data_IF_087959071498
#
_entry.id   IF_087959071498
#
_cell.length_a   1.000
_cell.length_b   1.000
_cell.length_c   1.000
_cell.angle_alpha   90.00
_cell.angle_beta   90.00
_cell.angle_gamma   90.00
#
_symmetry.space_group_name_H-M   'P 1'
#
loop_
_entity.id
_entity.type
_entity.pdbx_description
1 polymer ?
#
# COMPACT_ATOMS: atom_id res chain seq x y z
N UNK A 1 -1.11 -66.74 30.40
CA UNK A 1 -0.63 -67.74 30.14
C UNK A 1 0.49 -66.96 29.32
N UNK A 2 1.47 -66.13 29.68
CA UNK A 2 2.81 -66.12 28.80
C UNK A 2 3.08 -65.38 27.30
N UNK A 3 3.74 -64.69 27.37
CA UNK A 3 5.38 -63.88 27.44
C UNK A 3 4.99 -61.95 26.52
N UNK A 4 5.91 -61.63 27.51
CA UNK A 4 6.79 -60.34 26.30
C UNK A 4 8.20 -61.00 26.07
N UNK A 5 8.64 -60.85 24.86
CA UNK A 5 9.80 -60.30 24.35
C UNK A 5 9.97 -59.60 23.04
N UNK A 6 10.15 -58.52 22.35
CA UNK A 6 11.91 -57.89 22.88
C UNK A 6 12.74 -58.45 21.55
N UNK A 7 13.13 -58.10 20.70
CA UNK A 7 14.62 -56.89 19.75
C UNK A 7 14.83 -57.10 19.20
N UNK A 8 15.68 -56.58 18.15
CA UNK A 8 16.51 -55.96 17.02
C UNK A 8 15.73 -55.29 16.08
N UNK A 9 16.23 -54.05 15.26
CA UNK A 9 17.80 -54.01 15.72
C UNK A 9 18.34 -53.59 14.04
N UNK A 10 18.20 -52.90 13.30
CA UNK A 10 18.88 -52.83 12.42
C UNK A 10 18.79 -51.23 11.88
N UNK A 11 20.14 -50.48 11.99
CA UNK A 11 20.58 -49.23 11.50
C UNK A 11 21.49 -49.03 9.85
N UNK A 12 21.04 -47.42 9.89
CA UNK A 12 21.62 -46.99 8.67
C UNK A 12 21.41 -48.05 7.20
N UNK A 13 21.02 -46.38 6.44
CA UNK A 13 21.85 -45.94 5.21
C UNK A 13 21.64 -44.86 5.35
N UNK A 14 22.31 -43.24 5.54
CA UNK A 14 22.20 -42.15 4.76
C UNK A 14 22.51 -41.74 3.69
N UNK A 15 22.47 -41.23 2.67
CA UNK A 15 22.97 -40.97 1.24
C UNK A 15 22.85 -39.33 1.51
N UNK A 16 24.30 -39.51 1.53
CA UNK A 16 24.71 -37.69 1.13
C UNK A 16 24.93 -37.43 -0.36
N UNK A 17 24.76 -36.40 -0.94
CA UNK A 17 25.66 -36.63 -2.63
C UNK A 17 26.58 -35.46 -1.99
N UNK A 18 27.96 -35.88 -2.74
CA UNK A 18 29.25 -35.35 -2.44
C UNK A 18 29.46 -34.21 -2.97
N UNK A 19 29.87 -33.93 -2.20
CA UNK A 19 31.04 -31.77 -2.64
C UNK A 19 31.77 -32.31 -3.95
N UNK A 20 32.18 -30.78 -4.17
CA UNK A 20 33.00 -30.16 -5.45
C UNK A 20 32.67 -30.06 -6.81
N UNK A 21 32.84 -28.83 -7.40
CA UNK A 21 33.61 -28.56 -8.10
C UNK A 21 33.04 -26.92 -8.60
N UNK A 22 33.36 -26.20 -7.82
CA UNK A 22 34.70 -24.94 -8.04
C UNK A 22 34.68 -24.61 -10.07
N UNK A 23 34.39 -23.09 -9.84
CA UNK A 23 34.75 -22.16 -11.26
C UNK A 23 33.90 -21.06 -10.80
N UNK A 24 34.82 -20.53 -9.74
CA UNK A 24 34.31 -18.94 -9.51
C UNK A 24 34.91 -18.50 -10.99
N UNK A 25 34.31 -17.87 -12.03
CA UNK A 25 34.61 -17.32 -13.14
C UNK A 25 34.03 -15.24 -12.92
N UNK A 26 35.07 -14.66 -11.97
CA UNK A 26 34.36 -13.24 -12.33
C UNK A 26 35.28 -12.89 -13.93
N UNK A 27 33.80 -12.27 -14.26
CA UNK A 27 33.74 -11.56 -15.41
C UNK A 27 33.97 -10.50 -15.06
N UNK A 28 35.21 -9.78 -15.24
CA UNK A 28 36.08 -8.65 -15.07
C UNK A 28 35.41 -7.50 -16.31
N UNK A 29 34.28 -6.83 -16.14
CA UNK A 29 34.42 -5.98 -17.33
C UNK A 29 35.03 -5.00 -17.42
N UNK A 30 35.38 -4.55 -18.78
CA UNK A 30 36.78 -3.70 -19.61
C UNK A 30 36.31 -2.32 -19.17
N UNK A 31 36.45 -1.66 -18.50
CA UNK A 31 36.63 -0.34 -18.03
C UNK A 31 36.86 0.46 -19.35
N UNK A 32 36.39 1.19 -19.87
CA UNK A 32 36.65 2.10 -21.57
C UNK A 32 37.47 3.55 -21.00
N UNK A 33 38.44 3.82 -21.91
CA UNK A 33 39.61 4.38 -21.98
C UNK A 33 39.48 5.88 -22.13
N UNK A 34 37.95 6.13 -22.34
CA UNK A 34 37.31 7.70 -22.70
C UNK A 34 37.18 8.76 -21.94
N UNK A 35 37.47 8.68 -20.43
CA UNK A 35 37.17 9.51 -19.83
C UNK A 35 38.01 10.77 -19.86
N UNK A 36 37.71 12.13 -20.01
CA UNK A 36 38.23 12.77 -20.59
C UNK A 36 38.01 13.56 -18.69
N UNK A 37 39.12 14.13 -18.29
CA UNK A 37 39.66 14.37 -16.99
C UNK A 37 39.18 15.79 -17.11
N UNK A 38 38.24 16.41 -16.51
CA UNK A 38 37.89 17.77 -16.20
C UNK A 38 38.57 18.22 -15.30
N UNK A 39 39.28 19.12 -15.00
CA UNK A 39 40.49 19.48 -14.30
C UNK A 39 39.57 20.95 -13.42
N UNK A 40 40.05 20.40 -12.28
CA UNK A 40 39.48 21.21 -10.92
C UNK A 40 39.92 23.05 -11.00
N UNK A 41 39.16 24.20 -10.64
CA UNK A 41 39.80 24.91 -11.23
C UNK A 41 39.79 25.97 -9.98
N UNK A 42 40.67 26.29 -9.29
CA UNK A 42 40.74 26.53 -8.14
C UNK A 42 39.84 27.79 -7.78
N UNK A 43 39.43 27.80 -6.34
CA UNK A 43 38.42 29.13 -5.77
C UNK A 43 39.64 30.41 -5.40
N UNK A 44 39.72 31.50 -6.13
CA UNK A 44 40.09 32.93 -5.99
C UNK A 44 38.93 34.14 -5.71
N UNK A 45 39.70 34.43 -4.34
CA UNK A 45 39.27 35.55 -4.00
C UNK A 45 38.74 36.62 -5.06
N UNK A 46 37.27 37.37 -4.49
CA UNK A 46 36.80 38.71 -5.25
C UNK A 46 35.94 39.10 -3.93
N UNK A 47 36.15 40.39 -3.63
CA UNK A 47 35.23 41.49 -3.51
C UNK A 47 34.04 41.24 -2.10
N UNK A 48 34.22 41.47 -0.70
CA UNK A 48 33.46 42.18 -0.15
C UNK A 48 32.08 43.52 -0.88
N UNK A 49 31.33 42.76 -0.75
CA UNK A 49 30.25 44.11 -1.39
C UNK A 49 29.04 44.40 0.10
N UNK A 50 28.91 45.68 -0.44
CA UNK A 50 28.24 45.84 0.69
C UNK A 50 27.24 45.30 1.41
N UNK A 51 26.89 45.61 2.77
CA UNK A 51 26.10 44.32 3.40
C UNK A 51 24.11 45.64 3.08
N UNK A 52 23.37 44.78 2.80
CA UNK A 52 22.26 45.78 2.55
C UNK A 52 21.20 46.33 3.93
N UNK A 53 20.63 47.67 3.73
CA UNK A 53 20.22 48.02 4.95
C UNK A 53 19.04 47.44 5.82
N UNK A 54 19.03 47.54 6.64
CA UNK A 54 17.67 46.49 7.74
C UNK A 54 16.29 47.88 7.43
N UNK A 55 15.61 46.70 6.06
CA UNK A 55 14.34 47.66 6.26
C UNK A 55 13.40 47.34 7.25
N UNK A 56 13.03 47.95 8.14
CA UNK A 56 12.05 47.56 8.88
C UNK A 56 10.79 47.86 8.77
N UNK A 57 10.26 46.92 7.78
CA UNK A 57 8.51 47.23 7.44
C UNK A 57 8.05 46.52 8.68
N UNK A 58 6.79 47.11 9.05
CA UNK A 58 5.86 46.84 9.67
C UNK A 58 4.85 45.81 8.94
N UNK A 59 4.90 44.34 8.88
CA UNK A 59 3.91 43.89 7.65
C UNK A 59 2.77 43.72 8.75
N UNK A 60 1.94 44.34 7.93
CA UNK A 60 0.60 44.24 7.87
C UNK A 60 -0.14 42.73 7.91
N UNK A 61 -1.23 41.84 8.50
CA UNK A 61 -1.33 41.02 7.61
C UNK A 61 -2.02 41.10 6.62
N UNK A 62 -1.67 40.73 5.77
CA UNK A 62 -2.54 40.63 4.04
C UNK A 62 -3.66 39.34 4.62
N UNK A 63 -4.92 39.85 4.60
CA UNK A 63 -6.24 38.94 4.78
C UNK A 63 -6.10 38.00 3.89
N UNK A 64 -5.65 36.52 4.60
CA UNK A 64 -5.93 35.10 3.49
C UNK A 64 -6.48 35.23 2.76
N UNK A 65 -6.36 35.88 1.03
CA UNK A 65 -7.69 35.81 0.26
C UNK A 65 -7.77 34.15 0.17
N UNK A 66 -9.32 34.16 0.39
CA UNK A 66 -9.39 32.91 0.20
C UNK A 66 -8.94 32.01 -1.00
N UNK A 67 -7.39 30.99 -0.39
CA UNK A 67 -7.20 30.51 -2.06
C UNK A 67 -7.59 29.91 -2.74
N UNK A 68 -7.96 29.40 -3.63
CA UNK A 68 -8.46 28.50 -4.82
C UNK A 68 -7.69 27.22 -4.17
N UNK A 69 -9.11 26.25 -4.17
CA UNK A 69 -8.54 24.86 -3.86
C UNK A 69 -7.89 24.29 -4.64
N UNK A 70 -6.83 23.28 -4.76
CA UNK A 70 -6.07 22.28 -5.42
C UNK A 70 -7.58 21.43 -5.98
N UNK A 71 -7.85 21.01 -7.81
CA UNK A 71 -8.21 20.51 -8.18
C UNK A 71 -7.57 19.00 -8.33
N UNK A 72 -8.69 18.32 -8.09
CA UNK A 72 -7.90 16.77 -7.58
C UNK A 72 -8.47 16.32 -9.00
N UNK A 73 -7.88 15.20 -9.80
CA UNK A 73 -8.17 14.28 -10.68
C UNK A 73 -9.66 13.47 -9.92
N UNK A 74 -9.97 12.60 -11.14
CA UNK A 74 -10.97 11.91 -10.54
C UNK A 74 -10.11 10.55 -9.61
N UNK A 75 -11.39 10.32 -9.05
CA UNK A 75 -10.75 8.82 -8.45
C UNK A 75 -12.27 8.20 -7.68
N UNK A 76 -12.05 7.03 -7.19
CA UNK A 76 -12.77 6.34 -7.01
C UNK A 76 -12.75 6.12 -5.80
N UNK A 77 -13.67 6.49 -4.58
CA UNK A 77 -13.45 6.71 -3.35
C UNK A 77 -14.67 5.37 -2.19
N UNK A 78 -14.03 4.57 -2.17
CA UNK A 78 -15.12 3.66 -1.51
C UNK A 78 -14.45 3.25 0.04
N UNK A 79 -15.78 3.77 0.85
CA UNK A 79 -15.61 4.12 2.26
C UNK A 79 -16.56 2.46 2.40
N UNK A 80 -15.79 2.39 3.67
CA UNK A 80 -15.84 1.05 4.42
C UNK A 80 -16.83 1.57 5.61
N UNK A 81 -16.67 0.97 7.49
CA UNK A 81 -17.44 0.96 8.36
C UNK A 81 -16.53 1.44 9.51
N UNK A 82 -17.58 1.19 10.56
CA UNK A 82 -16.64 0.94 12.21
C UNK A 82 -15.58 2.28 12.03
N UNK A 83 -14.68 2.06 13.46
CA UNK A 83 -13.50 3.05 13.54
C UNK A 83 -13.04 3.78 12.20
N UNK A 84 -12.24 2.63 11.55
CA UNK A 84 -11.61 3.30 9.83
C UNK A 84 -12.27 4.06 9.28
N UNK A 85 -14.13 4.05 9.44
CA UNK A 85 -15.06 4.93 8.29
C UNK A 85 -14.92 6.68 8.97
N UNK A 86 -15.20 6.81 10.29
CA UNK A 86 -15.16 7.70 11.35
C UNK A 86 -13.45 8.84 10.80
N UNK A 87 -12.88 7.56 11.45
CA UNK A 87 -11.19 8.33 11.21
C UNK A 87 -10.70 8.81 9.78
N UNK A 88 -11.24 8.16 8.74
CA UNK A 88 -10.84 8.53 7.26
C UNK A 88 -12.09 9.86 6.99
N UNK A 89 -13.24 9.83 7.39
CA UNK A 89 -14.25 11.14 7.57
C UNK A 89 -13.45 12.42 8.39
N UNK A 90 -13.05 12.24 9.03
CA UNK A 90 -11.99 13.27 10.02
C UNK A 90 -10.75 13.32 8.97
N UNK A 91 -10.04 12.90 8.63
CA UNK A 91 -9.13 12.97 7.66
C UNK A 91 -8.96 14.24 6.59
N UNK A 92 -10.96 13.18 5.90
CA UNK A 92 -11.33 14.50 4.87
C UNK A 92 -11.53 15.77 5.48
N UNK A 93 -12.86 16.05 6.00
CA UNK A 93 -12.76 17.20 6.84
C UNK A 93 -11.71 18.47 6.91
N UNK A 94 -10.72 17.57 7.55
CA UNK A 94 -9.80 18.58 8.70
C UNK A 94 -8.44 18.06 7.57
N UNK A 95 -8.00 17.76 6.73
CA UNK A 95 -6.86 17.79 5.81
C UNK A 95 -6.74 17.73 4.56
N UNK A 96 -7.70 17.13 4.06
CA UNK A 96 -8.29 17.34 2.20
C UNK A 96 -9.16 18.35 1.89
N UNK A 97 -10.22 18.43 2.48
CA UNK A 97 -11.31 19.42 2.02
C UNK A 97 -10.85 20.97 2.29
N UNK A 98 -10.65 21.27 2.97
CA UNK A 98 -9.84 22.53 3.24
C UNK A 98 -8.72 23.00 2.54
N UNK A 99 -8.41 21.95 1.46
CA UNK A 99 -6.53 22.36 0.98
C UNK A 99 -7.21 21.52 -0.89
N UNK A 100 -7.88 20.54 -0.89
CA UNK A 100 -8.41 19.89 -2.15
C UNK A 100 -9.93 19.93 -2.17
N UNK A 101 -9.95 20.27 -3.60
CA UNK A 101 -11.09 20.29 -3.97
C UNK A 101 -11.61 18.75 -4.63
N UNK A 102 -12.14 18.27 -3.84
CA UNK A 102 -12.95 16.52 -4.25
C UNK A 102 -13.82 16.29 -5.17
N UNK A 103 -14.87 17.35 -5.81
CA UNK A 103 -15.94 17.48 -6.30
C UNK A 103 -15.96 16.04 -7.57
N UNK A 104 -14.63 16.09 -8.17
CA UNK A 104 -14.57 14.98 -8.96
C UNK A 104 -14.18 13.44 -8.82
N UNK A 105 -14.31 13.32 -7.41
CA UNK A 105 -14.35 12.40 -6.60
C UNK A 105 -16.13 10.99 -6.63
N UNK A 106 -15.96 9.98 -6.84
CA UNK A 106 -17.19 9.36 -7.11
C UNK A 106 -17.02 8.56 -5.83
N UNK A 107 -18.27 8.47 -5.01
CA UNK A 107 -18.06 7.66 -3.29
C UNK A 107 -18.91 6.63 -3.78
N UNK A 108 -18.46 5.53 -3.11
CA UNK A 108 -19.32 4.22 -2.86
C UNK A 108 -19.19 3.84 -1.53
N UNK A 109 -20.33 2.91 -0.80
CA UNK A 109 -20.66 2.23 0.43
C UNK A 109 -20.55 1.28 0.06
N UNK A 110 -19.64 0.78 0.74
CA UNK A 110 -19.41 -0.70 1.00
C UNK A 110 -19.31 -0.80 2.32
N UNK A 111 -20.25 -0.26 3.49
CA UNK A 111 -21.03 -1.04 4.70
C UNK A 111 -21.58 -2.52 4.38
N UNK A 112 -21.55 -3.08 5.46
CA UNK A 112 -22.23 -4.71 5.41
C UNK A 112 -23.64 -3.99 4.95
N UNK A 113 -24.44 -3.29 5.65
CA UNK A 113 -25.58 -2.72 5.29
C UNK A 113 -26.27 -2.46 3.58
N UNK A 114 -25.38 -1.36 3.25
CA UNK A 114 -24.93 -0.88 1.64
C UNK A 114 -25.43 -1.76 0.69
N UNK A 115 -24.40 -3.07 0.92
CA UNK A 115 -24.33 -4.04 0.17
C UNK A 115 -25.49 -5.33 0.43
N UNK A 116 -25.60 -5.04 1.53
CA UNK A 116 -26.91 -5.96 1.72
C UNK A 116 -28.68 -5.80 1.35
N UNK A 117 -28.77 -4.57 1.24
CA UNK A 117 -29.45 -3.42 0.78
C UNK A 117 -29.24 -3.59 -0.46
N UNK A 118 -28.47 -3.28 -1.13
CA UNK A 118 -27.96 -3.09 -2.55
C UNK A 118 -27.83 -4.52 -3.58
N UNK A 119 -27.94 -5.34 -2.41
CA UNK A 119 -27.82 -7.21 -3.10
C UNK A 119 -26.14 -6.93 -3.93
N UNK A 120 -25.16 -6.11 -3.40
CA UNK A 120 -23.95 -6.01 -3.32
C UNK A 120 -23.96 -5.73 -5.18
N UNK A 121 -24.99 -4.68 -5.57
CA UNK A 121 -24.99 -3.75 -6.78
C UNK A 121 -23.58 -2.57 -6.51
N UNK A 122 -24.17 -1.74 -5.07
CA UNK A 122 -22.76 -1.06 -4.78
C UNK A 122 -21.30 -1.40 -5.26
N UNK A 123 -21.37 -2.58 -4.93
CA UNK A 123 -19.62 -3.34 -5.26
C UNK A 123 -19.32 -3.48 -6.56
N UNK A 124 -20.60 -4.03 -7.60
CA UNK A 124 -20.17 -3.66 -9.20
C UNK A 124 -20.08 -2.43 -9.86
N UNK A 125 -21.26 -1.83 -9.13
CA UNK A 125 -20.75 -0.22 -9.67
C UNK A 125 -19.35 0.53 -9.25
N UNK A 126 -19.09 0.08 -8.11
CA UNK A 126 -17.38 0.47 -7.54
C UNK A 126 -16.73 -0.09 -8.36
N UNK A 127 -16.98 -1.11 -9.18
CA UNK A 127 -15.33 -1.78 -9.37
C UNK A 127 -15.63 -1.34 -11.27
N UNK A 128 -16.88 -1.23 -11.43
CA UNK A 128 -16.52 -0.32 -12.89
C UNK A 128 -16.55 1.18 -13.07
N UNK A 129 -16.80 1.72 -12.02
CA UNK A 129 -16.13 3.09 -11.55
C UNK A 129 -14.58 2.74 -11.78
N UNK A 130 -14.05 1.69 -10.61
CA UNK A 130 -12.47 1.66 -10.74
C UNK A 130 -11.77 1.44 -11.92
N UNK A 131 -12.92 0.56 -13.15
CA UNK A 131 -11.99 0.35 -14.42
C UNK A 131 -11.82 1.77 -15.08
N UNK A 132 -13.37 2.39 -15.23
CA UNK A 132 -13.30 3.32 -15.57
C UNK A 132 -11.99 4.81 -15.52
N UNK A 133 -12.13 4.89 -14.22
CA UNK A 133 -11.25 5.73 -13.58
C UNK A 133 -9.72 5.64 -13.46
N UNK A 134 -9.33 4.28 -12.99
CA UNK A 134 -8.26 3.84 -13.00
C UNK A 134 -7.25 4.04 -11.64
N UNK A 135 -8.12 4.75 -10.91
CA UNK A 135 -7.75 5.14 -9.40
C UNK A 135 -8.65 5.13 -8.59
N UNK A 136 -8.43 4.30 -6.93
CA UNK A 136 -8.86 3.82 -6.20
C UNK A 136 -8.45 3.95 -4.84
N UNK A 137 -9.57 4.60 -3.98
CA UNK A 137 -9.08 4.70 -2.78
C UNK A 137 -9.82 3.48 -1.97
N UNK A 138 -9.61 2.97 -1.13
CA UNK A 138 -10.73 2.04 -0.01
C UNK A 138 -10.26 1.93 0.95
N UNK A 139 -10.76 2.25 1.95
CA UNK A 139 -11.11 1.63 3.25
C UNK A 139 -11.69 0.62 3.61
N UNK A 140 -11.07 0.02 4.85
CA UNK A 140 -11.07 -1.42 5.83
C UNK A 140 -12.70 -1.24 5.45
N UNK A 141 -13.32 -2.81 4.99
CA UNK A 141 -14.43 -2.97 5.27
C UNK A 141 -14.71 -4.59 6.25
N UNK A 142 -16.02 -4.76 6.56
CA UNK A 142 -16.50 -5.95 7.02
C UNK A 142 -16.77 -7.22 6.18
N UNK A 143 -15.84 -8.07 6.71
CA UNK A 143 -16.51 -9.72 5.68
C UNK A 143 -17.21 -10.29 7.03
N UNK A 144 -18.86 -9.76 7.17
CA UNK A 144 -18.90 -10.39 8.73
C UNK A 144 -19.11 -11.95 8.49
N UNK A 145 -18.54 -12.44 9.88
CA UNK A 145 -19.09 -13.84 10.25
C UNK A 145 -20.65 -14.41 10.26
N UNK A 146 -20.79 -15.42 10.59
CA UNK A 146 -22.24 -16.18 11.03
C UNK A 146 -23.07 -15.06 12.30
N UNK A 147 -22.04 -14.90 13.12
CA UNK A 147 -22.44 -13.91 14.23
C UNK A 147 -22.94 -12.92 14.28
N UNK A 148 -22.01 -12.18 13.35
CA UNK A 148 -21.74 -10.95 13.17
C UNK A 148 -23.19 -10.65 11.80
N UNK A 149 -23.54 -11.82 10.74
CA UNK A 149 -25.00 -11.48 9.73
C UNK A 149 -26.02 -11.60 10.86
N UNK A 150 -26.05 -12.38 11.76
CA UNK A 150 -27.26 -12.10 12.89
C UNK A 150 -27.61 -10.81 13.51
N UNK A 151 -26.24 -10.40 14.09
CA UNK A 151 -26.27 -8.90 14.80
C UNK A 151 -26.38 -7.87 13.98
N UNK A 152 -26.47 -7.83 13.04
CA UNK A 152 -26.43 -6.81 11.57
C UNK A 152 -27.83 -6.67 10.97
N UNK A 153 -28.21 -8.17 11.28
CA UNK A 153 -29.76 -7.81 10.40
C UNK A 153 -29.79 -8.26 8.84
N UNK A 154 -28.34 -8.65 8.51
CA UNK A 154 -28.19 -8.88 6.97
C UNK A 154 -29.06 -10.77 6.86
N UNK A 155 -29.41 -9.87 5.01
CA UNK A 155 -30.31 -11.01 4.31
C UNK A 155 -29.41 -12.45 4.24
N UNK A 156 -28.16 -12.62 3.57
CA UNK A 156 -27.03 -13.43 4.17
C UNK A 156 -25.84 -12.81 4.18
N UNK A 157 -24.70 -14.10 4.50
CA UNK A 157 -23.67 -13.41 4.48
C UNK A 157 -22.26 -13.15 3.50
N UNK A 158 -22.56 -12.03 3.51
CA UNK A 158 -21.66 -11.64 1.93
C UNK A 158 -20.16 -11.53 2.07
N UNK A 159 -19.48 -12.38 1.04
CA UNK A 159 -18.13 -12.50 0.32
C UNK A 159 -17.15 -11.57 0.69
N UNK A 160 -16.20 -11.69 0.80
CA UNK A 160 -15.10 -10.09 1.09
C UNK A 160 -15.08 -9.52 -0.61
N UNK A 161 -15.18 -8.30 -0.32
CA UNK A 161 -15.63 -7.17 -1.97
C UNK A 161 -13.91 -7.07 -2.37
N UNK A 162 -12.68 -7.48 -1.38
CA UNK A 162 -11.61 -7.72 -1.68
C UNK A 162 -11.43 -8.44 -2.91
N UNK A 163 -12.29 -10.06 -3.06
CA UNK A 163 -12.08 -10.67 -3.70
C UNK A 163 -12.57 -9.96 -5.19
N UNK A 164 -13.61 -9.66 -5.44
CA UNK A 164 -14.10 -9.40 -6.34
C UNK A 164 -14.14 -7.84 -6.64
N UNK A 165 -13.22 -7.42 -6.38
CA UNK A 165 -12.33 -6.36 -6.85
C UNK A 165 -11.19 -6.36 -7.64
N UNK A 166 -10.27 -7.63 -7.35
CA UNK A 166 -9.19 -8.23 -7.10
C UNK A 166 -9.36 -8.89 -9.21
N UNK A 167 -10.77 -9.58 -9.01
CA UNK A 167 -11.21 -10.14 -9.93
C UNK A 167 -11.70 -9.16 -11.32
N UNK A 168 -12.31 -8.48 -11.11
CA UNK A 168 -12.43 -6.74 -11.43
C UNK A 168 -11.70 -6.12 -12.03
N UNK A 169 -10.59 -6.13 -11.58
CA UNK A 169 -9.32 -5.18 -12.22
C UNK A 169 -8.10 -6.06 -12.56
N UNK A 170 -8.51 -7.45 -12.84
CA UNK A 170 -7.68 -8.21 -13.62
C UNK A 170 -6.32 -8.69 -12.69
N UNK A 171 -6.40 -8.62 -11.57
CA UNK A 171 -5.26 -9.07 -10.32
C UNK A 171 -3.97 -8.17 -10.14
N UNK A 172 -3.73 -6.80 -10.01
CA UNK A 172 -2.88 -5.81 -9.64
C UNK A 172 -2.19 -6.89 -8.14
N UNK A 173 -0.57 -6.46 -8.11
CA UNK A 173 0.04 -7.66 -7.17
C UNK A 173 0.12 -6.44 -6.46
N UNK A 174 -0.47 -6.89 -5.06
CA UNK A 174 -0.48 -5.72 -3.44
C UNK A 174 1.12 -5.70 -3.17
N UNK A 175 1.88 -4.65 -3.36
CA UNK A 175 2.59 -4.35 -2.60
C UNK A 175 2.81 -3.92 -1.64
N UNK A 176 3.47 -3.92 -0.42
CA UNK A 176 3.03 -3.76 0.78
C UNK A 176 4.66 -3.15 1.24
N UNK A 177 4.82 -2.39 1.71
CA UNK A 177 5.57 -1.33 2.05
C UNK A 177 5.72 -0.67 3.41
N UNK A 178 6.49 -0.91 4.70
CA UNK A 178 6.99 -0.41 5.61
C UNK A 178 6.87 1.26 5.94
N UNK A 179 6.45 2.08 6.36
CA UNK A 179 5.99 3.20 6.59
C UNK A 179 7.42 3.55 7.65
N UNK A 180 8.81 4.43 7.44
CA UNK A 180 9.59 4.75 8.57
C UNK A 180 9.39 5.96 9.16
N UNK A 181 9.26 6.16 10.18
CA UNK A 181 9.16 7.49 10.83
C UNK A 181 10.41 7.74 11.23
N UNK A 182 11.23 9.07 11.43
CA UNK A 182 12.51 9.85 11.68
C UNK A 182 12.22 9.16 13.23
N UNK A 183 13.50 8.66 13.81
CA UNK A 183 12.81 8.75 15.08
C UNK A 183 12.66 7.02 15.51
N UNK A 184 12.12 6.25 15.17
CA UNK A 184 11.42 5.03 15.48
C UNK A 184 12.42 3.82 14.56
N UNK A 185 12.92 3.17 15.31
CA UNK A 185 13.73 1.88 14.81
C UNK A 185 12.38 1.03 14.69
N UNK A 186 11.85 0.54 13.81
CA UNK A 186 11.18 -0.74 13.23
C UNK A 186 11.87 -1.93 13.33
N UNK A 187 11.40 -3.37 13.35
CA UNK A 187 12.14 -4.58 13.27
C UNK A 187 13.06 -4.75 11.92
N UNK A 188 12.90 -3.86 11.04
CA UNK A 188 13.66 -3.94 9.64
C UNK A 188 14.66 -2.49 9.20
N UNK A 189 15.84 -2.46 9.26
CA UNK A 189 16.54 -1.33 9.13
C UNK A 189 16.21 -0.65 7.50
N UNK A 190 16.08 -1.54 6.89
CA UNK A 190 15.85 -0.84 5.10
C UNK A 190 13.86 -1.20 4.96
N UNK A 191 13.39 -0.87 3.98
CA UNK A 191 12.28 -1.01 3.66
C UNK A 191 12.01 -2.40 3.09
N UNK A 192 11.00 -3.17 3.52
CA UNK A 192 10.76 -4.32 3.15
C UNK A 192 9.84 -4.63 2.16
N UNK A 193 10.24 -4.65 0.87
CA UNK A 193 8.79 -4.53 -0.20
C UNK A 193 8.52 -6.26 -0.47
N UNK A 194 6.96 -6.42 -0.40
CA UNK A 194 6.48 -7.60 -0.47
C UNK A 194 5.38 -7.64 -1.56
N UNK A 195 5.28 -8.65 -2.72
CA UNK A 195 4.74 -8.37 -3.90
C UNK A 195 3.81 -9.62 -3.71
N UNK A 196 2.22 -9.50 -2.84
CA UNK A 196 1.38 -10.72 -2.97
C UNK A 196 0.52 -10.52 -4.67
N UNK A 197 0.75 -12.02 -5.20
CA UNK A 197 0.05 -12.39 -6.15
C UNK A 197 -1.83 -11.89 -5.76
N UNK A 198 -2.56 -11.29 -6.68
CA UNK A 198 -3.91 -10.92 -6.30
C UNK A 198 -4.90 -12.02 -7.31
N UNK A 199 -4.41 -13.23 -7.67
CA UNK A 199 -5.35 -14.07 -8.23
C UNK A 199 -4.84 -15.62 -7.48
N UNK A 200 -6.18 -16.56 -7.84
CA UNK A 200 -5.91 -17.56 -7.22
C UNK A 200 -5.56 -18.14 -5.72
N UNK A 201 -5.30 -19.27 -5.74
CA UNK A 201 -4.83 -19.82 -4.26
C UNK A 201 -6.25 -20.44 -3.69
N UNK A 202 -6.21 -20.22 -2.35
CA UNK A 202 -7.89 -20.78 -1.64
C UNK A 202 -8.60 -19.75 -1.98
N UNK A 203 -8.45 -18.49 -2.29
CA UNK A 203 -9.64 -17.67 -2.88
C UNK A 203 -10.11 -17.82 -4.04
N UNK A 204 -9.79 -19.16 -5.02
CA UNK A 204 -10.37 -19.21 -6.18
C UNK A 204 -10.71 -20.93 -5.84
N UNK A 205 -10.62 -21.60 -4.68
CA UNK A 205 -10.96 -22.76 -4.08
C UNK A 205 -12.50 -23.21 -4.49
N UNK A 206 -12.69 -24.11 -5.21
CA UNK A 206 -14.19 -24.67 -5.65
C UNK A 206 -14.83 -25.55 -3.84
N UNK A 207 -15.78 -25.22 -3.36
CA UNK A 207 -16.36 -26.21 -2.66
C UNK A 207 -16.51 -27.54 -2.56
#
# INVERSE_FOLDING_TARGET
MIRRQLLAGSALRAIAPRSALSSNRQRRSKSNPNATFVTQTPLSRLGRGPRPATLSGTATPRPMSGGAKLVAPPMTYISGEEMTHYCMELVLERWINPHIDTSAWEFYDLSCKSRDDTEDKVLHDAVESGKRIGAIFKEPTVTPTQVQKIKLGLKKTWGSPNGAMRKGWNGITISRDTIHIDGLELGFKKPVLFERHAVGGEYGAGW
#
